data_IF_377750003177
#
_entry.id   IF_377750003177
#
_cell.length_a   1.000
_cell.length_b   1.000
_cell.length_c   1.000
_cell.angle_alpha   90.00
_cell.angle_beta   90.00
_cell.angle_gamma   90.00
#
_symmetry.space_group_name_H-M   'P 1'
#
loop_
_entity.id
_entity.type
_entity.pdbx_description
1 polymer ?
#
# COMPACT_ATOMS: atom_id res chain seq x y z
N UNK A 1 -35.11 -9.71 -16.36
CA UNK A 1 -33.66 -9.23 -16.55
C UNK A 1 -33.39 -9.25 -17.84
N UNK A 2 -32.10 -8.78 -18.30
CA UNK A 2 -31.64 -8.63 -19.77
C UNK A 2 -31.73 -10.17 -20.59
N UNK A 3 -31.85 -11.07 -19.65
CA UNK A 3 -31.74 -12.70 -19.86
C UNK A 3 -33.15 -12.73 -20.43
N UNK A 4 -34.30 -12.17 -20.41
CA UNK A 4 -35.77 -12.43 -20.60
C UNK A 4 -36.21 -11.89 -21.80
N UNK A 5 -34.91 -11.38 -22.33
CA UNK A 5 -35.79 -10.67 -24.02
C UNK A 5 -35.80 -11.73 -25.02
N UNK A 6 -36.54 -11.60 -25.64
CA UNK A 6 -36.80 -12.57 -26.95
C UNK A 6 -35.62 -12.28 -27.85
N UNK A 7 -35.06 -13.66 -28.18
CA UNK A 7 -33.85 -13.52 -28.75
C UNK A 7 -33.89 -12.79 -30.09
N UNK A 8 -34.62 -12.51 -30.83
CA UNK A 8 -34.83 -11.36 -31.95
C UNK A 8 -34.39 -10.23 -31.79
N UNK A 9 -34.50 -9.55 -30.25
CA UNK A 9 -34.14 -8.44 -30.25
C UNK A 9 -32.32 -8.23 -29.64
N UNK A 10 -31.80 -7.07 -30.31
CA UNK A 10 -30.50 -6.62 -30.26
C UNK A 10 -30.28 -6.10 -29.06
N UNK A 11 -30.26 -6.65 -28.09
CA UNK A 11 -30.05 -5.75 -26.73
C UNK A 11 -29.21 -4.40 -26.86
N UNK A 12 -28.60 -3.85 -27.82
CA UNK A 12 -27.87 -2.90 -27.86
C UNK A 12 -28.42 -2.10 -28.36
N UNK A 13 -29.54 -2.32 -29.84
CA UNK A 13 -29.77 -1.08 -30.24
C UNK A 13 -30.91 -0.80 -29.42
N UNK A 14 -31.71 -1.79 -28.49
CA UNK A 14 -32.97 -1.51 -27.35
C UNK A 14 -32.55 -0.55 -26.17
N UNK A 15 -30.89 -0.92 -25.99
CA UNK A 15 -30.50 -0.02 -24.69
C UNK A 15 -30.20 1.26 -25.48
N UNK A 16 -29.55 1.15 -26.74
CA UNK A 16 -29.58 2.70 -27.18
C UNK A 16 -30.72 3.36 -27.13
N UNK A 17 -31.80 2.66 -27.81
CA UNK A 17 -33.17 3.34 -27.47
C UNK A 17 -33.47 3.68 -26.83
N UNK A 18 -33.33 3.17 -25.12
CA UNK A 18 -33.82 3.55 -24.06
C UNK A 18 -33.08 4.84 -23.72
N UNK A 19 -31.42 4.85 -23.56
CA UNK A 19 -30.87 5.77 -23.67
C UNK A 19 -31.30 6.94 -24.30
N UNK A 20 -31.31 7.13 -25.13
CA UNK A 20 -31.84 8.28 -26.17
C UNK A 20 -33.12 8.78 -25.83
N UNK A 21 -34.09 7.94 -25.22
CA UNK A 21 -35.22 8.41 -25.12
C UNK A 21 -35.28 9.01 -23.59
N UNK A 22 -34.55 8.03 -22.64
CA UNK A 22 -34.16 9.02 -21.41
C UNK A 22 -33.71 10.55 -21.38
N UNK A 23 -33.28 10.83 -22.49
CA UNK A 23 -32.12 11.70 -22.91
C UNK A 23 -31.19 11.43 -22.21
N UNK A 24 -30.50 10.57 -21.74
CA UNK A 24 -28.87 10.08 -20.83
C UNK A 24 -28.21 10.82 -21.91
N UNK A 25 -27.09 11.56 -20.88
CA UNK A 25 -26.10 12.94 -21.73
C UNK A 25 -24.97 11.99 -22.08
N UNK A 26 -24.76 11.82 -23.47
CA UNK A 26 -23.79 11.18 -24.22
C UNK A 26 -22.73 11.85 -23.60
N UNK A 27 -21.64 11.56 -23.23
CA UNK A 27 -20.08 11.77 -23.52
C UNK A 27 -19.06 10.79 -24.16
N UNK A 28 -18.74 11.25 -25.70
CA UNK A 28 -17.88 11.33 -26.17
C UNK A 28 -16.49 10.66 -25.35
N UNK A 29 -16.23 9.84 -25.41
CA UNK A 29 -15.14 9.16 -25.19
C UNK A 29 -13.59 9.23 -25.56
N UNK A 30 -12.99 10.01 -25.15
CA UNK A 30 -11.44 10.53 -25.69
C UNK A 30 -10.99 9.50 -25.99
N UNK A 31 -10.21 9.19 -27.40
CA UNK A 31 -9.36 8.27 -28.03
C UNK A 31 -8.72 7.83 -27.25
N UNK A 32 -7.91 8.96 -26.50
CA UNK A 32 -6.76 8.39 -25.58
C UNK A 32 -7.46 7.69 -24.11
N UNK A 33 -8.45 7.76 -24.03
CA UNK A 33 -8.78 6.82 -23.00
C UNK A 33 -9.34 5.57 -23.19
N UNK A 34 -9.49 5.55 -24.61
CA UNK A 34 -9.66 4.35 -24.86
C UNK A 34 -7.67 3.33 -24.80
N UNK A 35 -7.16 3.94 -25.18
CA UNK A 35 -5.79 3.99 -25.26
C UNK A 35 -5.14 3.72 -23.88
N UNK A 36 -5.67 4.33 -22.87
CA UNK A 36 -5.33 4.01 -21.48
C UNK A 36 -5.71 2.44 -21.10
N UNK A 37 -6.28 1.56 -21.69
CA UNK A 37 -6.82 0.51 -21.70
C UNK A 37 -7.77 0.48 -20.02
N UNK A 38 -8.34 1.53 -19.98
CA UNK A 38 -9.75 1.36 -18.77
C UNK A 38 -10.59 1.01 -19.39
N UNK A 39 -10.86 1.52 -21.04
CA UNK A 39 -11.83 0.80 -21.72
C UNK A 39 -11.81 0.45 -23.15
N UNK A 40 -12.18 -0.79 -23.13
CA UNK A 40 -12.18 -1.49 -24.17
C UNK A 40 -13.46 -2.74 -24.65
N UNK A 41 -13.34 -3.37 -26.00
CA UNK A 41 -14.25 -4.20 -26.35
C UNK A 41 -13.84 -5.81 -26.05
N UNK A 42 -14.64 -6.24 -25.20
CA UNK A 42 -13.93 -7.62 -25.14
C UNK A 42 -15.53 -8.45 -25.85
N UNK A 43 -14.52 -9.14 -26.43
CA UNK A 43 -15.45 -10.21 -27.44
C UNK A 43 -15.23 -11.50 -27.55
N UNK A 44 -14.42 -11.94 -26.70
CA UNK A 44 -13.90 -13.43 -26.22
C UNK A 44 -13.40 -13.60 -24.69
N UNK A 45 -13.36 -14.91 -24.46
CA UNK A 45 -12.81 -15.06 -23.39
C UNK A 45 -11.46 -14.78 -23.27
N UNK A 46 -10.53 -14.55 -24.09
CA UNK A 46 -9.30 -14.63 -24.33
C UNK A 46 -8.89 -13.00 -24.38
N UNK A 47 -10.01 -12.75 -24.60
CA UNK A 47 -9.90 -10.77 -24.54
C UNK A 47 -10.24 -10.53 -23.16
N UNK A 48 -10.84 -11.53 -22.12
CA UNK A 48 -11.59 -11.15 -21.01
C UNK A 48 -10.33 -11.15 -20.18
N UNK A 49 -9.38 -12.25 -20.51
CA UNK A 49 -8.73 -12.66 -19.45
C UNK A 49 -7.37 -11.58 -19.34
N UNK A 50 -7.05 -10.95 -20.78
CA UNK A 50 -6.11 -9.89 -21.07
C UNK A 50 -6.53 -8.25 -20.64
N UNK A 51 -7.98 -8.30 -20.65
CA UNK A 51 -8.76 -6.97 -19.90
C UNK A 51 -8.33 -7.27 -18.54
N UNK A 52 -8.66 -8.37 -17.68
CA UNK A 52 -8.83 -7.92 -16.41
C UNK A 52 -7.50 -8.22 -15.69
N UNK A 53 -6.27 -9.01 -16.51
CA UNK A 53 -5.04 -8.75 -15.96
C UNK A 53 -4.41 -7.50 -16.72
N UNK A 54 -4.92 -6.40 -17.31
CA UNK A 54 -4.53 -5.06 -17.63
C UNK A 54 -5.08 -4.45 -16.75
N UNK A 55 -6.04 -3.99 -16.08
CA UNK A 55 -7.12 -3.82 -15.13
C UNK A 55 -6.18 -4.33 -13.73
N UNK A 56 -6.31 -4.97 -13.34
CA UNK A 56 -5.29 -5.31 -12.22
C UNK A 56 -4.23 -4.33 -11.97
N UNK A 57 -3.07 -4.58 -13.28
CA UNK A 57 -1.70 -3.62 -13.14
C UNK A 57 -2.04 -2.28 -13.34
N UNK A 58 -3.35 -1.84 -13.68
CA UNK A 58 -4.04 -0.40 -13.35
C UNK A 58 -3.86 0.31 -12.04
N UNK A 59 -4.56 -1.01 -11.46
CA UNK A 59 -5.18 -0.74 -10.13
C UNK A 59 -4.17 -1.26 -8.69
N UNK A 60 -3.03 -1.89 -9.07
CA UNK A 60 -2.28 -2.26 -8.10
C UNK A 60 -0.86 -1.32 -8.29
N UNK A 61 -1.34 -0.36 -9.90
CA UNK A 61 0.44 0.37 -9.35
C UNK A 61 -0.09 1.53 -8.67
N UNK A 62 0.53 1.56 -7.35
CA UNK A 62 0.31 2.66 -6.48
C UNK A 62 0.96 3.78 -6.89
N UNK A 63 0.20 4.99 -6.76
CA UNK A 63 -0.28 5.97 -7.31
C UNK A 63 0.88 7.45 -7.36
N UNK A 64 1.95 6.79 -7.20
CA UNK A 64 3.70 7.63 -7.13
C UNK A 64 4.53 6.64 -7.86
N UNK A 65 5.53 7.70 -8.19
CA UNK A 65 6.41 7.35 -9.89
C UNK A 65 7.83 7.02 -9.04
N UNK A 66 7.61 6.21 -7.58
CA UNK A 66 8.51 6.05 -6.96
C UNK A 66 8.64 4.52 -7.01
N UNK A 67 9.93 3.97 -6.78
CA UNK A 67 10.24 2.80 -6.99
C UNK A 67 9.60 2.17 -5.75
N UNK A 68 8.95 1.02 -5.77
CA UNK A 68 8.02 0.13 -5.33
C UNK A 68 9.09 -0.68 -3.99
N UNK A 69 8.37 -0.46 -2.64
CA UNK A 69 9.60 -1.74 -2.05
C UNK A 69 9.62 -2.94 -2.23
N UNK A 70 10.04 -3.98 -1.64
CA UNK A 70 9.92 -5.65 -1.42
C UNK A 70 8.49 -5.85 -1.07
N UNK A 71 8.01 -5.27 -0.37
CA UNK A 71 6.89 -6.29 0.12
C UNK A 71 5.78 -5.68 -0.54
N UNK A 72 5.68 -4.47 -1.17
CA UNK A 72 4.54 -3.94 -1.84
C UNK A 72 4.77 -4.34 -3.80
N UNK A 73 6.01 -4.55 -3.87
CA UNK A 73 6.17 -5.64 -4.91
C UNK A 73 5.93 -7.22 -5.00
N UNK A 74 6.43 -7.38 -3.91
CA UNK A 74 5.24 -8.98 -3.26
C UNK A 74 3.68 -9.12 -3.41
N UNK A 75 3.10 -7.84 -2.34
CA UNK A 75 1.87 -7.64 -2.83
C UNK A 75 1.22 -8.05 -3.70
N UNK A 76 1.84 -6.94 -4.55
CA UNK A 76 1.36 -6.45 -6.19
C UNK A 76 1.40 -7.69 -7.12
N UNK A 77 2.48 -8.75 -7.37
CA UNK A 77 2.83 -10.01 -7.52
C UNK A 77 1.59 -11.00 -7.38
N UNK A 78 1.44 -11.15 -5.68
CA UNK A 78 0.51 -11.70 -5.58
C UNK A 78 -0.70 -11.17 -5.69
N UNK A 79 -1.40 -10.48 -5.73
CA UNK A 79 -2.71 -9.61 -6.35
C UNK A 79 -2.66 -9.98 -7.93
N UNK A 80 -1.94 -9.91 -8.90
CA UNK A 80 -1.59 -10.08 -10.20
C UNK A 80 -2.02 -11.84 -10.54
N UNK A 81 -0.96 -12.39 -9.56
CA UNK A 81 -1.17 -13.82 -9.55
C UNK A 81 -2.36 -14.43 -9.69
N UNK A 82 -2.78 -14.24 -8.17
CA UNK A 82 -4.17 -14.67 -7.82
C UNK A 82 -5.45 -14.16 -7.61
N UNK A 83 -5.27 -12.98 -8.23
CA UNK A 83 -6.26 -12.23 -7.40
C UNK A 83 -7.39 -12.63 -8.34
N UNK A 84 -7.59 -13.11 -9.89
CA UNK A 84 -8.95 -13.56 -10.82
C UNK A 84 -9.18 -14.88 -9.98
N UNK A 85 -8.20 -15.35 -9.10
CA UNK A 85 -8.80 -16.82 -8.75
C UNK A 85 -9.76 -16.65 -7.49
N UNK A 86 -9.18 -15.38 -6.76
CA UNK A 86 -9.37 -15.04 -5.58
C UNK A 86 -11.06 -14.69 -5.76
N UNK A 87 -11.06 -14.01 -7.08
CA UNK A 87 -12.27 -12.54 -7.29
C UNK A 87 -13.37 -13.75 -7.88
N UNK A 88 -13.01 -14.66 -8.72
CA UNK A 88 -13.89 -15.58 -9.00
C UNK A 88 -14.47 -16.70 -7.78
N UNK A 89 -13.57 -17.22 -6.92
CA UNK A 89 -14.08 -18.00 -5.50
C UNK A 89 -14.94 -16.77 -4.94
N UNK A 90 -15.41 -15.66 -4.92
CA UNK A 90 -16.00 -14.53 -4.44
C UNK A 90 -15.06 -14.59 -2.81
N UNK A 91 -14.15 -14.39 -2.73
CA UNK A 91 -13.16 -13.99 -1.42
C UNK A 91 -13.05 -12.89 -1.29
N UNK A 92 -14.20 -12.40 -0.21
CA UNK A 92 -14.20 -10.62 0.17
C UNK A 92 -12.35 -10.78 0.82
N UNK A 93 -12.21 -9.39 0.57
CA UNK A 93 -11.16 -8.81 1.12
C UNK A 93 -10.59 -8.71 2.73
N UNK A 94 -12.08 -8.75 2.98
CA UNK A 94 -12.09 -8.84 4.92
C UNK A 94 -11.82 -10.11 5.35
N UNK A 95 -11.70 -11.18 4.48
CA UNK A 95 -11.17 -12.60 5.52
C UNK A 95 -9.55 -12.46 5.07
N UNK A 96 -9.50 -12.17 4.26
CA UNK A 96 -7.52 -12.10 4.17
C UNK A 96 -7.10 -10.81 5.29
N UNK A 97 -7.97 -9.90 5.38
CA UNK A 97 -7.76 -9.25 6.61
C UNK A 97 -7.88 -9.66 7.86
N UNK A 98 -8.49 -10.47 7.70
CA UNK A 98 -9.21 -11.56 9.22
C UNK A 98 -7.68 -12.22 9.34
N UNK A 99 -7.44 -13.34 8.20
CA UNK A 99 -6.35 -13.88 8.27
C UNK A 99 -4.82 -13.03 8.66
N UNK A 100 -4.68 -12.04 8.05
CA UNK A 100 -3.64 -10.88 8.31
C UNK A 100 -4.03 -10.71 10.06
N UNK A 101 -4.85 -10.15 10.14
CA UNK A 101 -5.15 -10.51 12.08
C UNK A 101 -4.71 -11.75 12.82
N UNK A 102 -5.01 -12.69 12.15
CA UNK A 102 -4.55 -13.84 13.11
C UNK A 102 -3.19 -14.26 12.90
N UNK A 103 -2.48 -14.05 11.82
CA UNK A 103 -1.16 -13.96 11.71
C UNK A 103 -0.55 -13.13 12.51
N UNK A 104 -1.18 -12.29 12.92
CA UNK A 104 -0.09 -10.72 13.73
C UNK A 104 -0.64 -11.03 15.28
N UNK A 105 -1.55 -11.91 15.58
CA UNK A 105 -1.60 -12.38 16.91
C UNK A 105 -0.84 -13.44 17.15
N UNK A 106 -0.57 -14.68 15.83
CA UNK A 106 0.61 -15.70 16.43
C UNK A 106 1.51 -14.95 16.29
N UNK A 107 2.13 -14.17 15.63
CA UNK A 107 3.13 -13.59 15.66
C UNK A 107 3.74 -13.09 17.33
N UNK A 108 2.50 -12.34 17.63
CA UNK A 108 2.55 -11.76 19.30
C UNK A 108 2.91 -13.08 20.19
N UNK A 109 1.67 -14.11 19.90
CA UNK A 109 2.09 -15.05 20.81
C UNK A 109 3.18 -15.82 20.68
N UNK A 110 3.67 -16.18 19.66
CA UNK A 110 4.93 -16.68 19.66
C UNK A 110 6.51 -16.44 19.90
N UNK A 111 6.04 -14.94 19.61
CA UNK A 111 7.36 -13.74 20.33
C UNK A 111 7.27 -13.69 21.63
N UNK A 112 6.14 -13.87 22.77
CA UNK A 112 5.61 -13.80 24.02
C UNK A 112 6.62 -15.34 24.44
N UNK A 113 6.27 -16.90 23.92
CA UNK A 113 6.66 -17.85 24.05
C UNK A 113 8.52 -17.94 23.92
N UNK A 114 9.06 -16.44 23.82
CA UNK A 114 10.79 -16.17 23.13
C UNK A 114 10.97 -16.60 21.92
N UNK A 115 10.19 -16.84 21.05
CA UNK A 115 10.39 -17.44 19.61
C UNK A 115 10.19 -15.71 18.95
N UNK A 116 11.35 -14.91 19.46
CA UNK A 116 10.82 -13.58 18.87
C UNK A 116 11.59 -13.05 17.58
N UNK A 117 12.47 -13.96 17.20
CA UNK A 117 12.92 -13.81 15.46
C UNK A 117 11.42 -14.46 14.22
N UNK A 118 10.98 -15.52 15.14
CA UNK A 118 9.82 -15.67 14.55
C UNK A 118 8.24 -14.77 14.20
N UNK A 119 8.17 -14.55 15.89
CA UNK A 119 7.54 -13.43 16.14
C UNK A 119 7.65 -12.38 15.49
N UNK A 120 8.77 -11.47 14.79
CA UNK A 120 9.13 -10.75 13.67
C UNK A 120 8.63 -11.01 12.61
N UNK A 121 8.96 -12.19 12.33
CA UNK A 121 8.47 -12.48 10.73
C UNK A 121 7.44 -12.40 10.28
N UNK A 122 6.54 -13.13 11.48
CA UNK A 122 5.22 -13.16 11.24
C UNK A 122 4.06 -12.19 11.58
N UNK A 123 4.55 -11.02 12.34
CA UNK A 123 4.56 -9.67 12.21
C UNK A 123 4.32 -8.92 10.74
N UNK A 124 5.57 -9.15 10.01
CA UNK A 124 6.27 -8.43 8.78
C UNK A 124 5.16 -9.34 7.95
N UNK A 125 4.69 -10.83 7.91
CA UNK A 125 3.75 -11.45 6.75
C UNK A 125 2.74 -11.09 7.34
N UNK A 126 1.85 -10.88 8.58
CA UNK A 126 0.43 -10.23 8.70
C UNK A 126 0.37 -8.55 8.12
N UNK A 127 1.54 -8.08 7.82
CA UNK A 127 1.60 -6.95 6.77
C UNK A 127 1.08 -6.46 5.84
N UNK A 128 1.89 -8.33 5.19
CA UNK A 128 2.01 -8.19 3.48
C UNK A 128 0.53 -8.55 3.12
N UNK A 129 -0.02 -9.92 4.09
CA UNK A 129 -1.20 -10.07 3.71
C UNK A 129 -2.13 -8.97 3.93
N UNK A 130 -2.28 -8.43 4.60
CA UNK A 130 -3.06 -7.21 4.70
C UNK A 130 -3.20 -6.07 3.28
N UNK A 131 -1.61 -6.16 3.34
CA UNK A 131 -1.33 -5.18 1.92
C UNK A 131 -1.89 -6.01 0.44
N UNK A 132 -1.84 -7.00 0.60
CA UNK A 132 -2.93 -7.77 -0.34
C UNK A 132 -4.32 -7.51 -0.09
N UNK A 133 -4.54 -8.05 0.93
CA UNK A 133 -6.12 -7.71 0.88
C UNK A 133 -6.64 -6.58 0.32
N UNK A 134 -5.52 -5.31 1.26
CA UNK A 134 -5.95 -3.58 0.65
C UNK A 134 -6.19 -3.28 -0.72
N UNK A 135 -4.75 -4.25 -1.32
CA UNK A 135 -4.83 -3.95 -3.03
C UNK A 135 -6.15 -4.47 -3.47
N UNK A 136 -6.39 -6.32 -3.02
CA UNK A 136 -7.82 -6.43 -3.80
C UNK A 136 -8.91 -6.04 -3.09
N UNK A 137 -9.15 -5.37 -2.08
CA UNK A 137 -10.57 -4.44 -2.06
C UNK A 137 -10.55 -2.64 -2.82
N UNK A 138 -9.12 -2.71 -3.04
CA UNK A 138 -9.25 -1.51 -3.88
C UNK A 138 -9.74 -1.83 -5.13
N UNK A 139 -9.31 -2.72 -5.82
CA UNK A 139 -9.58 -3.35 -7.23
C UNK A 139 -11.03 -3.81 -7.26
N UNK A 140 -11.66 -4.15 -6.17
CA UNK A 140 -13.24 -4.70 -5.82
C UNK A 140 -14.19 -3.15 -5.57
N UNK A 141 -13.45 -2.18 -5.07
CA UNK A 141 -14.58 -0.99 -5.07
C UNK A 141 -13.85 -0.27 -6.32
N UNK A 142 -12.89 -0.02 -7.08
CA UNK A 142 -13.03 0.30 -8.25
C UNK A 142 -13.94 -0.45 -9.17
N UNK A 143 -14.10 -1.46 -9.45
CA UNK A 143 -15.49 -2.31 -9.91
C UNK A 143 -16.94 -1.81 -9.47
N UNK A 144 -17.08 -1.38 -8.46
CA UNK A 144 -18.52 -1.15 -7.64
C UNK A 144 -18.60 0.51 -7.86
N UNK A 145 -17.78 1.27 -7.85
CA UNK A 145 -18.05 2.51 -8.04
C UNK A 145 -18.69 2.60 -6.53
N UNK A 146 -17.95 1.78 -5.36
CA UNK A 146 -18.40 2.06 -3.84
C UNK A 146 -16.96 2.73 -3.15
N UNK A 147 -17.56 4.30 -2.66
CA UNK A 147 -16.42 5.13 -1.56
C UNK A 147 -16.62 5.11 0.30
N UNK A 148 -16.03 4.70 0.69
CA UNK A 148 -16.48 4.88 2.23
C UNK A 148 -14.88 4.48 2.77
N UNK A 149 -15.55 3.65 3.80
CA UNK A 149 -15.08 3.63 4.89
C UNK A 149 -13.97 2.55 5.45
N UNK A 150 -13.66 1.49 4.05
CA UNK A 150 -11.89 1.07 4.40
C UNK A 150 -10.66 1.75 4.92
N UNK A 151 -10.86 2.38 4.58
CA UNK A 151 -9.30 3.42 4.81
C UNK A 151 -8.92 3.18 6.27
N UNK A 152 -10.12 3.58 7.23
CA UNK A 152 -9.97 3.79 8.62
C UNK A 152 -9.24 2.41 9.52
N UNK A 153 -9.23 1.27 9.02
CA UNK A 153 -9.09 0.21 9.87
C UNK A 153 -7.97 -0.25 9.32
N UNK A 154 -7.18 0.03 8.38
CA UNK A 154 -6.09 -0.48 7.60
C UNK A 154 -4.91 0.49 8.58
N UNK A 155 -5.47 1.80 8.57
CA UNK A 155 -4.27 2.32 9.08
C UNK A 155 -4.52 2.15 10.83
N UNK A 156 -5.35 1.70 11.49
CA UNK A 156 -5.17 1.34 12.58
C UNK A 156 -4.41 -0.18 12.72
N UNK A 157 -4.77 -1.12 11.56
CA UNK A 157 -4.07 -2.06 11.50
C UNK A 157 -2.68 -1.60 11.47
N UNK A 158 -2.02 -1.01 10.59
CA UNK A 158 -0.28 -0.79 10.54
C UNK A 158 0.06 0.08 12.19
N UNK A 159 -0.86 0.50 12.56
CA UNK A 159 -0.91 0.64 14.35
C UNK A 159 -0.01 -0.06 15.09
N UNK A 160 -1.30 -1.14 15.16
CA UNK A 160 -1.19 -2.58 15.99
C UNK A 160 -0.32 -3.38 15.76
N UNK A 161 0.58 -3.49 14.23
CA UNK A 161 1.69 -3.69 13.80
C UNK A 161 2.97 -3.46 14.56
N UNK A 162 2.66 -1.89 14.36
CA UNK A 162 4.04 -1.04 14.76
C UNK A 162 4.38 -0.99 16.38
N UNK A 163 2.73 -1.34 17.08
CA UNK A 163 2.59 -1.28 18.50
C UNK A 163 3.42 -2.85 18.48
N UNK A 164 3.07 -4.22 18.16
CA UNK A 164 3.94 -5.33 17.86
C UNK A 164 4.97 -4.96 18.20
N UNK A 165 5.43 -4.67 16.60
CA UNK A 165 7.16 -4.52 16.81
C UNK A 165 8.15 -4.15 17.95
N UNK A 166 7.09 -3.06 18.27
CA UNK A 166 8.14 -2.30 19.79
C UNK A 166 7.70 -3.07 21.03
N UNK A 167 6.88 -3.76 20.78
CA UNK A 167 6.38 -4.82 22.08
C UNK A 167 7.28 -5.80 22.41
N UNK A 168 7.47 -6.56 21.26
CA UNK A 168 8.39 -7.63 20.76
C UNK A 168 9.94 -7.91 21.37
N UNK A 169 10.26 -6.41 20.83
CA UNK A 169 11.91 -5.33 20.77
C UNK A 169 12.42 -5.20 22.47
N UNK A 170 11.28 -4.58 22.69
CA UNK A 170 11.27 -4.44 24.00
C UNK A 170 11.19 -5.32 25.49
N UNK A 171 10.14 -6.37 24.81
CA UNK A 171 10.56 -7.60 25.64
C UNK A 171 11.54 -8.65 25.55
N UNK A 172 12.59 -8.55 23.70
CA UNK A 172 13.98 -8.78 23.85
C UNK A 172 15.35 -8.16 24.26
N UNK A 173 14.87 -6.99 24.95
CA UNK A 173 16.13 -6.29 25.93
C UNK A 173 16.23 -6.98 26.53
N UNK A 174 18.08 -7.61 26.65
CA UNK A 174 18.62 -7.69 27.59
C UNK A 174 19.24 -6.87 28.73
N UNK A 175 18.76 -5.41 28.61
CA UNK A 175 18.90 -4.52 29.41
C UNK A 175 19.06 -4.75 30.99
N UNK A 176 20.08 -5.05 31.50
CA UNK A 176 19.86 -5.17 33.39
C UNK A 176 19.24 -4.13 34.27
N UNK A 177 17.97 -4.92 34.16
CA UNK A 177 16.60 -3.76 35.49
C UNK A 177 17.69 -3.68 36.31
N UNK A 178 17.93 -2.10 36.58
CA UNK A 178 18.30 -1.45 38.05
C UNK A 178 17.37 -0.75 38.73
N UNK A 179 17.20 -0.69 40.35
CA UNK A 179 16.47 0.01 40.78
C UNK A 179 15.82 0.77 39.96
N UNK A 180 16.60 1.82 39.71
CA UNK A 180 16.90 3.33 39.47
C UNK A 180 16.69 3.26 38.40
N UNK A 181 16.30 2.78 37.28
CA UNK A 181 15.33 2.29 35.80
C UNK A 181 14.01 2.73 35.90
N UNK A 182 13.86 3.82 35.19
CA UNK A 182 11.85 3.98 34.92
C UNK A 182 11.06 2.74 34.20
N UNK A 183 10.25 2.15 34.58
CA UNK A 183 9.23 1.13 34.19
C UNK A 183 9.05 1.58 32.42
N UNK A 184 9.58 0.73 31.66
CA UNK A 184 9.51 1.00 30.17
C UNK A 184 10.50 1.00 29.56
N UNK A 185 12.04 1.69 30.24
CA UNK A 185 13.15 1.75 29.56
C UNK A 185 13.39 0.65 28.56
N UNK A 186 13.21 -0.63 28.63
CA UNK A 186 13.34 -1.67 27.53
C UNK A 186 12.55 -1.09 26.13
N UNK A 187 11.88 -0.21 26.19
CA UNK A 187 10.93 -0.09 25.19
C UNK A 187 11.18 1.41 24.65
N UNK A 188 11.84 1.96 25.39
CA UNK A 188 12.34 3.88 25.08
C UNK A 188 13.36 3.73 23.28
N UNK A 189 13.94 2.60 23.17
CA UNK A 189 14.99 2.10 21.45
C UNK A 189 13.88 1.65 20.65
N UNK A 190 13.46 0.64 20.56
CA UNK A 190 12.64 0.47 19.94
C UNK A 190 11.49 1.53 19.20
N UNK A 191 10.61 2.10 20.43
CA UNK A 191 9.98 3.25 20.05
C UNK A 191 10.30 4.55 19.18
N UNK A 192 11.60 4.72 19.39
CA UNK A 192 12.27 5.79 18.85
C UNK A 192 12.36 5.26 17.48
N UNK A 193 13.28 3.71 17.59
CA UNK A 193 13.14 3.87 16.13
C UNK A 193 11.93 3.41 15.17
N UNK A 194 10.76 3.34 15.48
CA UNK A 194 10.12 3.26 14.63
C UNK A 194 9.25 4.15 14.67
N UNK A 195 9.52 5.36 15.33
CA UNK A 195 8.63 6.98 15.18
C UNK A 195 9.37 6.83 14.34
N UNK A 196 10.86 7.25 14.23
CA UNK A 196 11.95 7.63 12.91
C UNK A 196 11.49 7.46 12.01
N UNK A 197 11.42 5.81 11.72
CA UNK A 197 11.17 5.39 10.63
C UNK A 197 9.54 5.49 9.93
N UNK A 198 8.91 6.53 11.00
CA UNK A 198 7.70 6.85 10.26
C UNK A 198 7.60 7.90 9.91
N UNK A 199 8.36 9.23 10.99
CA UNK A 199 8.75 10.46 10.98
C UNK A 199 9.71 10.76 9.31
N UNK A 200 10.47 9.88 9.62
CA UNK A 200 11.16 10.22 8.30
C UNK A 200 10.61 10.04 6.81
N UNK A 201 9.76 9.06 6.37
CA UNK A 201 9.05 9.38 5.02
C UNK A 201 7.94 10.70 4.99
N UNK A 202 7.55 11.09 6.01
CA UNK A 202 6.56 11.86 5.72
C UNK A 202 7.62 13.47 5.69
N UNK A 203 8.62 13.59 6.86
CA UNK A 203 9.48 14.58 6.44
C UNK A 203 10.55 14.87 4.95
N UNK A 204 10.71 13.64 4.71
CA UNK A 204 11.45 13.58 2.86
C UNK A 204 10.42 12.84 2.02
N UNK A 205 9.35 12.95 1.53
CA UNK A 205 8.23 12.61 0.55
C UNK A 205 9.11 11.99 -0.73
N UNK A 206 9.90 13.35 -1.29
CA UNK A 206 10.63 13.01 -2.16
C UNK A 206 11.85 12.15 -2.55
N UNK A 207 12.66 11.45 -1.22
CA UNK A 207 13.89 10.23 -1.40
C UNK A 207 13.20 9.13 -1.46
N UNK A 208 13.41 8.38 -2.42
CA UNK A 208 13.17 7.08 -2.67
C UNK A 208 13.40 5.64 -1.65
N UNK A 209 14.50 6.32 -0.88
CA UNK A 209 14.97 5.27 0.32
C UNK A 209 14.27 5.39 1.40
N UNK A 210 13.48 6.89 1.64
CA UNK A 210 12.76 6.93 2.82
C UNK A 210 11.71 5.80 2.82
N UNK A 211 10.87 5.23 1.53
CA UNK A 211 9.61 4.42 1.27
C UNK A 211 9.93 3.42 1.75
N UNK A 212 11.34 2.89 1.64
CA UNK A 212 11.67 1.37 2.19
C UNK A 212 11.47 1.34 3.83
N UNK A 213 11.69 2.53 4.56
CA UNK A 213 11.64 2.51 5.62
C UNK A 213 9.63 1.96 6.40
N UNK A 214 9.46 2.27 5.16
CA UNK A 214 7.07 2.26 5.66
C UNK A 214 7.24 0.95 5.18
N UNK A 215 8.57 -0.09 4.66
CA UNK A 215 8.27 -1.39 4.67
C UNK A 215 8.12 -2.40 5.60
N UNK A 216 7.01 -2.77 6.65
CA UNK A 216 7.28 -4.01 7.66
C UNK A 216 7.61 -5.15 7.18
N UNK A 217 7.09 -5.75 6.19
CA UNK A 217 7.87 -6.99 5.77
C UNK A 217 9.43 -6.84 5.90
N UNK A 218 9.78 -6.15 5.30
CA UNK A 218 11.29 -6.08 5.35
C UNK A 218 11.87 -5.54 7.07
N UNK A 219 11.15 -4.42 7.82
CA UNK A 219 11.49 -4.48 8.57
C UNK A 219 11.53 -5.84 9.70
N UNK A 220 9.91 -6.32 9.85
CA UNK A 220 10.35 -7.94 10.53
C UNK A 220 11.10 -8.79 10.17
N UNK A 221 11.73 -8.89 8.81
CA UNK A 221 12.85 -9.41 8.43
C UNK A 221 14.07 -9.12 9.27
N UNK A 222 14.19 -7.89 8.82
CA UNK A 222 15.35 -7.25 9.20
C UNK A 222 15.60 -7.74 10.82
N UNK A 223 14.58 -7.15 11.20
CA UNK A 223 14.49 -7.63 13.13
C UNK A 223 15.07 -9.00 13.44
N UNK A 224 14.07 -9.78 12.76
CA UNK A 224 14.43 -11.46 12.76
C UNK A 224 16.15 -11.73 12.81
N UNK A 225 16.67 -10.99 11.33
CA UNK A 225 18.00 -11.24 11.29
C UNK A 225 18.86 -11.14 12.44
N UNK A 226 18.99 -9.28 12.76
CA UNK A 226 19.04 -8.15 14.30
C UNK A 226 19.36 -9.39 15.21
N UNK A 227 17.80 -9.86 15.83
CA UNK A 227 17.81 -10.89 17.01
C UNK A 227 18.90 -11.82 16.98
N UNK A 228 18.78 -12.79 15.67
CA UNK A 228 19.43 -13.92 15.67
C UNK A 228 21.05 -14.16 15.09
N UNK A 229 21.57 -12.86 14.99
CA UNK A 229 22.98 -12.76 14.61
C UNK A 229 23.70 -11.89 15.47
N UNK A 230 23.68 -10.12 15.63
CA UNK A 230 23.89 -9.53 15.93
C UNK A 230 23.58 -9.29 17.25
N UNK A 231 24.05 -8.34 18.33
CA UNK A 231 23.70 -7.72 19.87
C UNK A 231 22.42 -7.26 19.72
N UNK A 232 21.82 -7.45 20.44
CA UNK A 232 19.97 -6.69 20.24
C UNK A 232 20.22 -5.27 20.61
N UNK A 233 20.71 -5.01 21.72
CA UNK A 233 19.78 -3.55 21.92
C UNK A 233 21.39 -2.30 21.43
N UNK A 234 22.38 -3.11 21.31
CA UNK A 234 23.36 -2.43 20.80
C UNK A 234 22.95 -1.60 18.94
N UNK A 235 22.50 -2.82 18.93
CA UNK A 235 22.17 -3.06 17.03
C UNK A 235 20.97 -1.93 17.52
N UNK A 236 20.52 -2.01 17.95
CA UNK A 236 18.70 -0.99 18.05
C UNK A 236 19.51 0.35 17.99
N UNK A 237 20.30 0.55 19.04
CA UNK A 237 20.64 1.95 19.68
C UNK A 237 21.22 2.29 18.36
N UNK A 238 22.30 1.64 18.05
CA UNK A 238 23.02 2.36 16.14
C UNK A 238 22.12 2.80 15.41
N UNK A 239 21.17 1.91 15.40
CA UNK A 239 19.95 1.99 14.26
C UNK A 239 18.92 3.55 14.17
N UNK A 240 19.37 3.63 16.06
CA UNK A 240 18.45 4.65 15.97
C UNK A 240 19.14 6.26 15.65
N UNK A 241 20.49 6.18 16.40
CA UNK A 241 21.60 7.31 16.25
C UNK A 241 21.64 7.30 14.56
N UNK A 242 22.16 6.21 13.66
CA UNK A 242 22.07 6.56 12.27
C UNK A 242 20.90 6.92 11.13
N UNK A 243 19.60 6.58 11.58
CA UNK A 243 18.25 6.90 11.19
C UNK A 243 18.40 8.30 11.72
N UNK A 244 18.38 8.63 12.81
CA UNK A 244 18.20 10.12 13.42
C UNK A 244 19.10 11.41 12.48
N UNK A 245 20.08 10.54 12.27
CA UNK A 245 21.78 11.09 12.18
C UNK A 245 21.30 11.53 10.18
N UNK A 246 20.78 10.58 9.41
CA UNK A 246 20.78 10.46 8.11
C UNK A 246 19.45 11.33 7.76
N UNK A 247 18.43 11.59 8.69
CA UNK A 247 17.41 11.81 8.54
C UNK A 247 17.68 13.59 8.57
N UNK A 248 18.29 13.51 9.83
CA UNK A 248 18.45 15.01 9.93
C UNK A 248 19.66 16.15 9.00
N UNK A 249 20.67 15.45 8.58
CA UNK A 249 21.74 15.31 7.54
C UNK A 249 20.92 15.95 6.38
N UNK A 250 19.98 14.58 5.43
CA UNK A 250 18.86 14.85 4.63
C UNK A 250 18.13 16.06 4.38
N UNK A 251 17.58 16.36 5.55
CA UNK A 251 16.62 17.47 5.98
C UNK A 251 17.82 19.07 5.69
N UNK A 252 18.86 19.21 6.63
CA UNK A 252 20.10 20.10 6.24
C UNK A 252 20.71 20.33 4.52
N UNK A 253 20.83 19.27 4.00
CA UNK A 253 21.35 19.31 2.82
C UNK A 253 20.83 19.11 1.51
N UNK A 254 19.16 18.53 1.90
CA UNK A 254 18.42 18.35 0.47
C UNK A 254 17.87 19.15 0.53
N UNK A 255 17.81 20.25 0.43
CA UNK A 255 17.09 21.88 0.04
C UNK A 255 17.71 22.30 -1.19
N UNK A 256 18.73 21.83 -1.40
CA UNK A 256 19.69 22.81 -2.66
C UNK A 256 19.68 22.31 -3.67
N UNK A 257 18.61 21.82 -4.33
CA UNK A 257 18.99 20.98 -5.87
C UNK A 257 17.08 20.77 -6.01
N UNK A 258 16.42 22.11 -6.85
CA UNK A 258 15.32 22.28 -7.51
C UNK A 258 14.74 23.63 -7.97
N UNK A 259 15.66 24.34 -7.98
CA UNK A 259 15.31 25.38 -9.13
C UNK A 259 15.44 24.87 -10.52
N UNK A 260 14.49 24.39 -10.98
CA UNK A 260 14.59 24.92 -12.39
C UNK A 260 14.45 26.32 -12.62
N UNK A 261 15.67 26.65 -13.09
CA UNK A 261 15.32 27.96 -14.13
C UNK A 261 15.05 27.58 -15.84
N UNK A 262 13.40 26.85 -15.08
CA UNK A 262 12.99 26.95 -16.99
C UNK A 262 12.37 27.97 -16.65
N UNK A 263 12.35 28.87 -18.32
CA UNK A 263 11.46 29.65 -18.55
C UNK A 263 9.64 29.58 -18.15
N UNK A 264 8.92 30.46 -17.54
CA UNK A 264 7.37 29.72 -17.12
C UNK A 264 6.93 29.29 -18.02
N UNK A 265 5.56 28.53 -18.16
CA UNK A 265 5.24 28.07 -19.02
C UNK A 265 4.02 28.85 -19.42
N UNK A 266 4.43 29.24 -21.21
CA UNK A 266 3.56 29.91 -21.90
C UNK A 266 2.34 30.07 -21.46
N UNK A 267 1.46 30.98 -21.57
CA UNK A 267 -0.16 30.67 -21.45
C UNK A 267 -1.05 30.25 -22.18
N UNK A 268 -1.52 29.39 -22.00
CA UNK A 268 -2.21 29.00 -23.11
C UNK A 268 -3.32 29.38 -24.01
N UNK A 269 -3.97 30.89 -23.52
CA UNK A 269 -5.00 31.46 -24.34
C UNK A 269 -4.39 33.00 -24.46
N UNK A 270 -3.77 33.24 -25.76
CA UNK A 270 -3.48 34.24 -26.19
C UNK A 270 -4.43 35.28 -27.21
N UNK A 271 -5.63 34.19 -27.18
CA UNK A 271 -6.86 34.76 -27.63
C UNK A 271 -8.30 35.57 -27.42
N UNK A 272 -7.70 35.96 -26.35
CA UNK A 272 -9.15 37.23 -24.99
C UNK A 272 -8.71 38.02 -25.50
N UNK A 273 -7.71 38.97 -25.73
CA UNK A 273 -7.84 40.65 -26.07
C UNK A 273 -7.35 40.88 -27.18
N UNK A 274 -8.39 40.45 -28.07
CA UNK A 274 -9.00 41.92 -29.29
C UNK A 274 -10.67 42.10 -29.62
N UNK A 275 -11.42 42.42 -28.93
CA UNK A 275 -12.53 42.93 -29.22
C UNK A 275 -12.32 44.60 -28.55
N UNK A 276 -12.01 45.42 -29.57
CA UNK A 276 -12.61 47.14 -29.58
C UNK A 276 -12.98 47.38 -31.11
#
# INVERSE_FOLDING_TARGET
GLADLPPEWNPQSALLRLAIQGRVAQRNVPAAMLDDGRWGIVRNEQDAQIAERRWLRLHTRLSGDGAFTLGERLAALMVNRFGPALLHAGTRPALLGLAAGALGLLGGGVGWLGQLAVGFVLLGLAWLVEQVASLLGQVERASLLASGLARRSVALFHLLIDAGFVTLAGWGSGLPTHPSMPPGAPFFVPLTLLMCMRLIPLALPGRRWSRWLSDRFMIGAALAAIHLFLPWDATLGIGVILLLGIGVFSLQFGHKRSDPEGPPPASPNPRLTTRQ
#
